data_IF_140033561271
#
_entry.id   IF_140033561271
#
_cell.length_a   1.000
_cell.length_b   1.000
_cell.length_c   1.000
_cell.angle_alpha   90.00
_cell.angle_beta   90.00
_cell.angle_gamma   90.00
#
_symmetry.space_group_name_H-M   'P 1'
#
loop_
_entity.id
_entity.type
_entity.pdbx_description
1 polymer ?
#
# COMPACT_ATOMS: atom_id res chain seq x y z
N UNK A 1 -9.39 1.73 1.75
CA UNK A 1 -8.31 0.97 2.81
C UNK A 1 -9.26 0.19 3.99
N UNK A 2 -9.05 -1.24 4.45
CA UNK A 2 -9.45 -1.28 5.92
C UNK A 2 -9.20 -0.61 7.06
N UNK A 3 -9.35 -1.01 8.54
CA UNK A 3 -8.77 -0.16 9.61
C UNK A 3 -7.09 -0.40 9.97
N UNK A 4 -6.72 -1.65 9.40
CA UNK A 4 -5.13 -2.25 9.62
C UNK A 4 -4.62 -1.07 8.83
N UNK A 5 -4.89 -0.13 7.52
CA UNK A 5 -4.18 0.46 6.61
C UNK A 5 -4.52 2.09 7.06
N UNK A 6 -5.76 2.10 7.65
CA UNK A 6 -5.92 3.53 8.33
C UNK A 6 -4.91 3.42 9.42
N UNK A 7 -4.68 2.55 10.36
CA UNK A 7 -3.41 2.79 11.68
C UNK A 7 -2.28 3.01 10.86
N UNK A 8 -1.96 1.94 10.27
CA UNK A 8 -0.71 2.36 9.45
C UNK A 8 -0.40 3.97 9.10
N UNK A 9 -1.56 4.28 8.26
CA UNK A 9 -1.49 5.48 7.61
C UNK A 9 -1.22 6.43 8.78
N UNK A 10 -2.17 6.42 10.07
CA UNK A 10 -1.53 7.19 10.86
C UNK A 10 -0.90 6.90 11.63
N UNK A 11 -0.11 6.18 11.83
CA UNK A 11 0.95 5.81 12.57
C UNK A 11 2.39 6.57 11.87
N UNK A 12 2.37 6.25 10.88
CA UNK A 12 3.32 7.05 9.63
C UNK A 12 3.35 8.47 10.28
N UNK A 13 1.46 9.34 9.86
CA UNK A 13 1.72 10.48 10.30
C UNK A 13 2.04 11.11 11.18
N UNK A 14 1.32 10.47 12.51
CA UNK A 14 2.49 10.79 13.94
C UNK A 14 3.84 11.27 13.71
N UNK A 15 4.14 9.93 13.14
CA UNK A 15 5.81 9.97 13.25
C UNK A 15 6.22 11.05 12.28
N UNK A 16 5.78 11.12 11.19
CA UNK A 16 6.44 12.53 10.46
C UNK A 16 6.54 13.82 11.28
N UNK A 17 4.67 13.95 11.73
CA UNK A 17 4.73 15.11 12.61
C UNK A 17 5.80 15.31 13.87
N UNK A 18 5.61 14.26 14.50
CA UNK A 18 6.83 14.53 15.50
C UNK A 18 8.52 14.69 15.17
N UNK A 19 8.80 14.12 13.58
CA UNK A 19 10.57 14.46 13.48
C UNK A 19 10.18 15.75 12.71
N UNK A 20 8.79 16.50 12.36
CA UNK A 20 8.97 17.72 11.84
C UNK A 20 9.00 18.76 13.29
N UNK A 21 8.65 18.52 14.73
CA UNK A 21 8.82 19.41 15.33
C UNK A 21 9.58 19.24 16.47
N UNK A 22 10.45 17.75 16.36
CA UNK A 22 11.89 17.84 17.15
C UNK A 22 12.88 18.26 16.20
N UNK A 23 13.09 18.07 14.69
CA UNK A 23 14.11 18.65 14.22
C UNK A 23 13.47 20.26 14.53
N UNK A 24 15.45 20.70 14.89
CA UNK A 24 15.60 22.29 14.88
C UNK A 24 15.90 22.76 13.47
N UNK A 25 16.39 22.12 12.77
CA UNK A 25 16.80 22.57 11.53
C UNK A 25 15.56 22.48 10.77
N UNK A 26 14.98 23.22 9.34
CA UNK A 26 13.41 22.83 8.37
C UNK A 26 13.49 21.89 8.44
N UNK A 27 12.33 21.22 8.69
CA UNK A 27 12.62 19.64 8.16
C UNK A 27 12.65 19.45 6.36
N UNK A 28 13.18 18.92 5.99
CA UNK A 28 13.35 18.56 4.36
C UNK A 28 13.14 17.09 4.40
N UNK A 29 12.32 16.36 4.54
CA UNK A 29 12.03 15.22 4.04
C UNK A 29 12.81 15.26 2.55
N UNK A 30 13.29 14.40 1.74
CA UNK A 30 14.12 14.62 1.02
C UNK A 30 13.02 13.49 -0.06
N UNK A 31 12.50 12.69 0.44
CA UNK A 31 11.79 11.64 -0.57
C UNK A 31 10.25 11.68 -0.11
N UNK A 32 9.49 11.40 -1.47
CA UNK A 32 8.05 11.30 -1.02
C UNK A 32 7.61 10.27 -0.15
N UNK A 33 6.85 10.48 0.37
CA UNK A 33 5.73 9.74 0.44
C UNK A 33 4.18 9.03 -0.14
N UNK A 34 4.32 8.16 -0.05
CA UNK A 34 2.86 7.92 -1.31
C UNK A 34 1.97 7.10 -0.25
N UNK A 35 0.48 7.30 -0.31
CA UNK A 35 -0.48 6.37 0.19
C UNK A 35 -1.24 6.10 -1.65
N UNK A 36 -0.98 4.50 -1.53
CA UNK A 36 -1.22 3.78 -2.73
C UNK A 36 -3.22 3.74 -2.65
N UNK A 37 -3.11 3.61 -3.81
CA UNK A 37 -4.96 2.87 -3.56
C UNK A 37 -4.97 2.48 -4.81
N UNK A 38 -5.40 0.85 -5.31
CA UNK A 38 -5.49 0.29 -5.91
C UNK A 38 -6.88 0.56 -6.54
N UNK A 39 -7.28 1.00 -7.73
CA UNK A 39 -8.43 1.04 -8.23
C UNK A 39 -8.52 -0.40 -9.51
N UNK A 40 -9.72 -1.01 -9.06
CA UNK A 40 -9.97 -2.11 -9.44
C UNK A 40 -10.92 -1.76 -10.73
N UNK A 41 -11.49 -0.41 -10.75
CA UNK A 41 -12.63 -0.35 -12.18
C UNK A 41 -13.63 -1.14 -11.70
N UNK A 42 -13.61 -1.96 -11.06
CA UNK A 42 -15.24 -2.69 -10.97
C UNK A 42 -15.68 -2.91 -9.15
N UNK A 43 -15.23 -1.82 -8.54
CA UNK A 43 -15.87 -1.58 -7.07
C UNK A 43 -17.17 -0.73 -7.28
N UNK A 44 -18.07 -1.06 -6.00
CA UNK A 44 -19.38 -0.36 -5.88
C UNK A 44 -19.37 1.08 -5.94
N UNK A 45 -19.33 1.61 -7.14
CA UNK A 45 -19.62 3.43 -7.01
C UNK A 45 -19.79 4.04 -6.02
N UNK A 46 -20.39 3.55 -4.98
CA UNK A 46 -20.86 4.38 -3.39
C UNK A 46 -19.37 4.24 -2.48
N UNK A 47 -18.35 2.76 -2.74
CA UNK A 47 -17.61 2.49 -2.15
C UNK A 47 -16.20 3.38 -2.80
N UNK A 48 -16.84 3.44 -4.30
CA UNK A 48 -15.43 3.97 -4.88
C UNK A 48 -15.13 6.06 -4.77
N UNK A 49 -16.65 6.51 -4.65
CA UNK A 49 -17.00 7.46 -4.57
C UNK A 49 -16.42 7.94 -2.75
N UNK A 50 -16.42 7.46 -2.12
CA UNK A 50 -16.13 7.08 -0.20
C UNK A 50 -14.62 7.40 -0.54
N UNK A 51 -13.98 6.06 -1.37
CA UNK A 51 -12.55 5.97 -1.53
C UNK A 51 -11.75 7.61 -1.82
N UNK A 52 -12.62 7.85 -2.70
CA UNK A 52 -12.12 9.55 -4.04
C UNK A 52 -12.21 10.31 -2.57
N UNK A 53 -13.04 10.85 -1.96
CA UNK A 53 -13.19 11.72 -1.13
C UNK A 53 -12.47 11.67 0.65
N UNK A 54 -12.21 10.18 0.82
CA UNK A 54 -11.01 9.94 1.74
C UNK A 54 -9.44 10.19 0.92
N UNK A 55 -9.38 9.70 -0.05
CA UNK A 55 -8.02 10.28 -0.29
C UNK A 55 -7.59 11.59 -0.39
N UNK A 56 -8.69 12.72 -0.98
CA UNK A 56 -8.67 13.95 -1.07
C UNK A 56 -8.45 14.61 -0.02
N UNK A 57 -9.01 14.25 1.09
CA UNK A 57 -9.28 14.56 2.73
C UNK A 57 -7.33 14.05 2.93
N UNK A 58 -6.85 13.30 2.77
CA UNK A 58 -5.29 13.00 3.10
C UNK A 58 -4.47 13.85 2.28
N UNK A 59 -4.87 14.21 0.78
CA UNK A 59 -4.12 15.04 -0.03
C UNK A 59 -4.10 16.85 1.00
N UNK A 60 -5.65 16.81 1.04
CA UNK A 60 -5.47 17.92 1.50
C UNK A 60 -4.99 18.58 3.08
N UNK A 61 -5.14 17.46 4.20
CA UNK A 61 -4.71 17.57 5.22
C UNK A 61 -3.16 17.47 4.83
N UNK A 62 -2.15 16.64 4.19
CA UNK A 62 -1.29 16.79 4.29
C UNK A 62 -0.41 17.71 3.80
N UNK A 63 -1.03 18.72 2.75
CA UNK A 63 -0.61 20.28 2.70
C UNK A 63 -1.13 20.98 3.37
N UNK A 64 -1.70 20.96 4.48
CA UNK A 64 -2.30 21.97 5.14
C UNK A 64 -0.99 21.53 6.70
N UNK A 65 -0.64 20.44 6.80
CA UNK A 65 0.42 20.17 7.68
C UNK A 65 2.00 20.37 6.83
N UNK A 66 2.11 20.44 5.83
CA UNK A 66 2.87 20.44 4.63
C UNK A 66 3.86 19.24 5.26
N UNK A 67 3.35 17.95 4.71
CA UNK A 67 3.82 16.84 4.74
C UNK A 67 3.93 16.40 3.87
N UNK A 68 5.09 15.42 3.42
CA UNK A 68 5.38 14.98 2.07
C UNK A 68 4.76 13.72 1.47
N UNK A 69 3.24 14.08 1.95
CA UNK A 69 2.64 12.57 1.65
C UNK A 69 2.11 13.03 0.74
N UNK A 70 1.88 12.26 -0.97
CA UNK A 70 0.91 12.36 -1.79
C UNK A 70 0.23 10.58 -1.79
N UNK A 71 -0.79 11.47 -2.76
CA UNK A 71 -2.02 10.08 -3.24
C UNK A 71 -1.68 9.77 -4.27
N UNK A 72 -1.77 8.44 -5.01
CA UNK A 72 -1.48 7.09 -5.80
C UNK A 72 -2.59 6.51 -6.16
N UNK A 73 -3.52 6.69 -7.11
CA UNK A 73 -4.40 5.08 -7.53
C UNK A 73 -3.54 5.18 -8.43
N UNK A 74 -3.64 3.68 -8.72
CA UNK A 74 -2.96 2.79 -9.69
C UNK A 74 -3.99 1.84 -9.90
N UNK A 75 -4.26 1.67 -11.40
CA UNK A 75 -5.14 0.92 -12.09
C UNK A 75 -4.89 -0.32 -13.25
N UNK A 76 -5.35 -1.23 -13.18
CA UNK A 76 -4.76 -2.20 -14.56
C UNK A 76 -4.87 -1.39 -15.67
N UNK A 77 -4.12 -2.45 -16.75
CA UNK A 77 -3.71 -1.84 -18.47
C UNK A 77 -4.84 -2.28 -18.90
N UNK A 78 -5.87 -1.67 -19.65
CA UNK A 78 -6.70 -2.69 -20.43
C UNK A 78 -7.24 -3.90 -20.87
N UNK A 79 -5.86 -4.53 -20.90
CA UNK A 79 -5.77 -6.22 -21.16
C UNK A 79 -5.89 -6.52 -19.95
N UNK A 80 -6.00 -6.53 -18.58
CA UNK A 80 -5.81 -6.55 -17.56
C UNK A 80 -6.37 -5.89 -16.41
N UNK A 81 -8.28 -5.47 -17.55
CA UNK A 81 -9.07 -4.77 -16.56
C UNK A 81 -9.78 -6.55 -16.43
N UNK A 82 -10.58 -6.35 -15.46
CA UNK A 82 -11.79 -7.35 -15.22
C UNK A 82 -12.97 -8.01 -16.04
N UNK A 83 -13.07 -6.86 -16.87
CA UNK A 83 -14.14 -6.79 -18.36
C UNK A 83 -13.46 -7.61 -19.44
N UNK A 84 -12.47 -7.18 -19.51
CA UNK A 84 -11.48 -7.38 -20.73
C UNK A 84 -11.28 -9.49 -20.34
N UNK A 85 -10.39 -9.67 -19.64
CA UNK A 85 -10.38 -10.82 -19.00
C UNK A 85 -11.28 -12.06 -19.12
N UNK A 86 -12.66 -11.41 -18.38
CA UNK A 86 -13.97 -11.97 -18.25
C UNK A 86 -14.78 -12.52 -19.71
N UNK A 87 -14.82 -11.21 -20.13
CA UNK A 87 -15.58 -11.69 -21.71
C UNK A 87 -14.84 -11.43 -22.57
N UNK A 88 -13.46 -10.44 -22.82
CA UNK A 88 -12.80 -10.57 -23.98
C UNK A 88 -12.08 -12.07 -24.41
N UNK A 89 -11.73 -12.50 -23.06
CA UNK A 89 -10.33 -13.36 -22.98
C UNK A 89 -10.94 -14.99 -22.62
N UNK A 90 -12.46 -15.09 -22.07
CA UNK A 90 -13.05 -16.18 -21.30
C UNK A 90 -12.35 -16.89 -20.02
N UNK A 91 -11.68 -15.88 -19.28
CA UNK A 91 -11.64 -16.16 -17.72
C UNK A 91 -12.36 -16.69 -17.00
N UNK A 92 -12.34 -17.87 -16.33
CA UNK A 92 -13.62 -17.96 -14.83
C UNK A 92 -13.37 -17.13 -14.18
N UNK A 93 -14.48 -16.40 -13.02
CA UNK A 93 -14.83 -15.73 -12.11
C UNK A 93 -14.08 -16.07 -11.28
N UNK A 94 -13.28 -14.86 -10.64
CA UNK A 94 -12.18 -14.91 -9.51
C UNK A 94 -12.88 -15.94 -8.35
N UNK A 95 -12.16 -16.81 -8.11
CA UNK A 95 -12.57 -17.78 -6.87
C UNK A 95 -11.30 -17.94 -6.06
N UNK A 96 -11.56 -18.47 -4.67
CA UNK A 96 -10.61 -18.87 -3.88
C UNK A 96 -9.80 -19.55 -4.22
N UNK A 97 -9.48 -20.24 -5.32
CA UNK A 97 -8.16 -20.87 -5.58
C UNK A 97 -7.66 -20.45 -7.19
N UNK A 98 -8.12 -19.89 -8.03
CA UNK A 98 -8.11 -19.07 -9.23
C UNK A 98 -8.15 -17.40 -8.95
N UNK A 99 -7.10 -16.67 -8.32
CA UNK A 99 -7.12 -15.30 -8.11
C UNK A 99 -6.38 -14.38 -8.87
N UNK A 100 -6.66 -14.57 -10.45
CA UNK A 100 -5.77 -13.64 -11.28
C UNK A 100 -6.29 -12.53 -11.03
N UNK A 101 -7.51 -11.75 -10.94
CA UNK A 101 -7.84 -10.61 -10.28
C UNK A 101 -6.88 -9.81 -9.46
N UNK A 102 -6.25 -10.67 -8.53
CA UNK A 102 -5.12 -9.88 -7.26
C UNK A 102 -3.80 -9.75 -8.12
N UNK A 103 -3.26 -10.56 -8.84
CA UNK A 103 -1.66 -10.53 -9.77
C UNK A 103 -2.07 -9.18 -10.68
N UNK A 104 -3.28 -9.25 -11.41
CA UNK A 104 -3.51 -8.28 -12.66
C UNK A 104 -4.21 -6.78 -12.50
N UNK A 105 -4.47 -6.68 -11.28
CA UNK A 105 -5.59 -5.80 -11.09
C UNK A 105 -5.03 -4.77 -9.43
N UNK A 106 -4.37 -5.30 -8.76
CA UNK A 106 -3.44 -4.84 -7.71
C UNK A 106 -2.41 -5.22 -8.07
N UNK A 107 -1.38 -6.28 -7.79
CA UNK A 107 -0.01 -6.56 -7.71
C UNK A 107 0.71 -5.96 -8.71
N UNK A 108 0.35 -6.20 -9.85
CA UNK A 108 0.95 -5.37 -11.51
C UNK A 108 1.17 -4.22 -11.39
N UNK A 109 -0.66 -3.43 -11.03
CA UNK A 109 -0.27 -2.16 -11.09
C UNK A 109 0.78 -1.20 -10.07
N UNK A 110 0.30 -2.07 -8.79
CA UNK A 110 1.41 -1.74 -7.90
C UNK A 110 3.36 -1.71 -7.64
N UNK A 111 3.23 -2.70 -8.67
CA UNK A 111 4.48 -3.39 -9.09
C UNK A 111 5.08 -1.99 -9.73
N UNK A 112 4.33 -1.35 -10.94
CA UNK A 112 4.78 -0.85 -11.91
C UNK A 112 5.12 1.00 -11.70
N UNK A 113 4.10 0.99 -10.92
CA UNK A 113 4.37 2.11 -9.50
C UNK A 113 5.86 2.37 -9.30
N UNK A 114 6.19 1.42 -8.25
CA UNK A 114 7.27 0.84 -7.47
C UNK A 114 8.36 1.06 -8.32
N UNK A 115 8.48 0.24 -9.58
CA UNK A 115 9.64 -0.06 -10.62
C UNK A 115 9.88 1.93 -10.87
N UNK A 116 8.58 2.17 -11.55
CA UNK A 116 9.02 4.02 -11.68
C UNK A 116 9.66 4.94 -10.73
N UNK A 117 9.65 4.51 -9.17
CA UNK A 117 9.62 4.93 -7.92
C UNK A 117 11.41 4.91 -7.62
N UNK A 118 11.87 3.46 -8.00
CA UNK A 118 12.93 2.50 -7.77
C UNK A 118 14.30 3.21 -9.40
N UNK A 119 13.44 3.35 -9.90
CA UNK A 119 14.11 4.08 -11.18
C UNK A 119 14.59 5.57 -11.05
N UNK A 120 13.77 6.59 -10.25
CA UNK A 120 13.79 7.57 -9.92
C UNK A 120 14.55 7.62 -8.51
N UNK A 121 14.41 7.22 -7.85
CA UNK A 121 14.80 7.31 -6.29
C UNK A 121 16.20 6.39 -5.91
N UNK A 122 16.62 5.46 -6.49
CA UNK A 122 17.17 4.48 -6.28
C UNK A 122 16.57 3.54 -5.65
N UNK A 123 16.08 3.44 -4.63
CA UNK A 123 15.49 2.39 -3.96
C UNK A 123 13.63 2.81 -3.27
N UNK A 124 12.86 1.67 -2.53
CA UNK A 124 11.76 1.94 -2.28
C UNK A 124 11.70 1.27 -1.33
N UNK A 125 11.00 1.45 -0.06
CA UNK A 125 10.05 1.17 1.37
C UNK A 125 8.35 1.06 0.93
N UNK A 126 8.28 -0.13 1.09
CA UNK A 126 6.60 -0.53 0.67
C UNK A 126 6.49 -0.74 2.49
N UNK A 127 5.56 -0.25 2.85
CA UNK A 127 5.10 -0.27 4.19
C UNK A 127 3.69 -1.29 3.92
N UNK A 128 3.12 -2.04 4.81
CA UNK A 128 2.35 -2.90 4.83
C UNK A 128 1.27 -3.06 6.00
N UNK A 129 0.32 -2.95 5.99
CA UNK A 129 -0.36 -3.26 6.98
C UNK A 129 -1.46 -4.65 6.92
N UNK A 130 -0.35 -5.26 7.48
CA UNK A 130 -0.60 -6.56 7.55
C UNK A 130 -0.59 -6.94 9.28
N UNK A 131 -1.03 -8.03 9.79
CA UNK A 131 -1.14 -8.39 11.32
C UNK A 131 -1.27 -9.85 11.32
N UNK A 132 -0.35 -10.31 12.17
CA UNK A 132 -0.32 -12.02 12.55
C UNK A 132 -1.80 -12.22 13.01
N UNK A 133 -2.26 -11.76 13.69
CA UNK A 133 -3.72 -12.03 14.62
C UNK A 133 -4.67 -11.88 13.16
N UNK A 134 -4.98 -11.07 12.01
CA UNK A 134 -5.68 -11.78 10.92
C UNK A 134 -6.24 -12.57 10.32
N UNK A 135 -4.87 -13.74 9.99
CA UNK A 135 -5.25 -14.74 9.60
C UNK A 135 -4.08 -15.80 9.87
N UNK A 136 -3.90 -17.08 10.31
CA UNK A 136 -3.15 -18.13 9.95
C UNK A 136 -2.43 -18.46 8.73
N UNK A 137 -2.81 -18.15 7.53
CA UNK A 137 -2.10 -18.02 6.14
C UNK A 137 -1.20 -16.51 6.54
N UNK A 138 -1.59 -15.28 6.98
CA UNK A 138 -0.57 -14.16 7.36
C UNK A 138 0.45 -14.52 8.09
N UNK A 139 -0.02 -14.97 9.38
CA UNK A 139 0.99 -15.34 10.18
C UNK A 139 2.01 -16.12 9.68
N UNK A 140 1.66 -17.28 9.01
CA UNK A 140 2.47 -17.83 8.21
C UNK A 140 3.63 -17.35 7.38
N UNK A 141 3.10 -16.32 6.40
CA UNK A 141 3.77 -15.56 5.58
C UNK A 141 4.41 -14.15 6.54
N UNK A 142 3.78 -13.82 7.21
CA UNK A 142 5.09 -13.13 8.35
C UNK A 142 6.37 -13.91 8.46
N UNK A 143 6.04 -14.41 9.08
CA UNK A 143 6.90 -15.67 9.73
C UNK A 143 7.96 -16.11 8.75
N UNK A 144 7.91 -16.28 7.35
CA UNK A 144 8.30 -16.82 6.44
C UNK A 144 9.30 -15.73 5.77
N UNK A 145 8.96 -14.93 5.86
CA UNK A 145 9.74 -13.34 5.44
C UNK A 145 10.51 -12.76 6.54
N UNK A 146 10.42 -13.27 7.66
CA UNK A 146 10.64 -12.50 8.93
C UNK A 146 12.10 -13.12 9.04
N UNK A 147 13.27 -11.70 9.06
CA UNK A 147 14.75 -12.02 9.24
C UNK A 147 15.04 -11.77 11.18
N UNK A 148 15.55 -12.35 11.73
CA UNK A 148 15.86 -12.08 12.87
C UNK A 148 16.65 -10.94 12.98
N UNK A 149 16.51 -9.84 14.30
CA UNK A 149 16.92 -8.33 14.43
C UNK A 149 16.90 -7.48 12.92
N UNK A 150 15.68 -8.02 11.82
CA UNK A 150 15.91 -6.88 10.62
C UNK A 150 14.55 -6.27 10.94
N UNK A 151 14.39 -4.83 10.56
CA UNK A 151 13.09 -4.54 10.77
C UNK A 151 12.77 -4.23 9.63
N UNK A 152 13.01 -4.14 8.23
CA UNK A 152 13.57 -4.18 7.04
C UNK A 152 13.82 -5.56 6.19
N UNK A 153 12.49 -6.28 5.41
CA UNK A 153 13.14 -7.40 4.88
C UNK A 153 12.99 -6.74 3.12
N UNK A 154 13.92 -7.35 2.06
CA UNK A 154 13.92 -7.59 0.80
C UNK A 154 12.71 -7.63 0.08
N UNK A 155 12.47 -7.46 -0.77
CA UNK A 155 11.19 -7.87 -1.57
C UNK A 155 11.29 -9.00 -2.23
N UNK A 156 10.44 -10.02 -2.24
CA UNK A 156 10.92 -11.19 -3.49
C UNK A 156 11.17 -11.06 -4.69
N UNK A 157 10.34 -9.98 -5.34
CA UNK A 157 10.65 -9.57 -6.95
C UNK A 157 11.11 -8.65 -6.89
N UNK A 158 10.62 -7.29 -6.54
CA UNK A 158 11.25 -5.99 -6.88
C UNK A 158 12.52 -5.70 -6.12
N UNK A 159 13.97 -5.16 -7.07
CA UNK A 159 14.96 -4.94 -7.17
C UNK A 159 15.38 -3.58 -5.67
N UNK A 160 16.02 -3.50 -5.00
CA UNK A 160 15.71 -1.91 -3.97
C UNK A 160 14.81 -2.08 -3.81
N UNK A 161 13.94 -2.86 -3.52
CA UNK A 161 12.43 -2.71 -2.54
C UNK A 161 12.69 -3.30 -1.23
N UNK A 162 12.80 -2.95 -0.36
CA UNK A 162 12.26 -3.37 1.41
C UNK A 162 10.86 -3.11 1.80
N UNK A 163 10.57 -3.96 2.35
CA UNK A 163 8.81 -4.34 3.18
C UNK A 163 8.92 -4.14 4.78
N UNK A 164 8.04 -3.07 5.33
CA UNK A 164 8.13 -3.28 6.46
C UNK A 164 6.69 -3.23 6.46
N UNK A 165 6.47 -4.10 8.10
CA UNK A 165 5.23 -3.99 8.59
C UNK A 165 5.02 -3.81 9.90
N UNK A 166 5.31 -2.11 10.20
CA UNK A 166 5.15 -1.61 11.69
C UNK A 166 3.69 -2.68 12.83
N UNK A 167 2.77 -2.74 11.97
CA UNK A 167 1.60 -3.45 13.16
C UNK A 167 1.86 -4.87 12.75
N UNK A 168 2.61 -5.60 12.58
CA UNK A 168 2.35 -6.91 12.26
C UNK A 168 2.35 -8.06 13.50
N UNK A 169 2.18 -6.95 14.95
CA UNK A 169 2.43 -7.87 15.90
C UNK A 169 0.67 -7.02 16.81
N UNK A 170 0.21 -6.25 16.47
CA UNK A 170 -0.99 -5.78 17.00
C UNK A 170 -2.01 -6.52 16.83
N UNK A 171 -2.88 -6.52 18.01
CA UNK A 171 -4.05 -7.44 18.17
C UNK A 171 -5.38 -6.97 17.45
N UNK A 172 -6.11 -6.92 17.41
CA UNK A 172 -7.84 -6.47 16.83
C UNK A 172 -7.78 -5.62 17.51
N UNK A 173 -8.06 -5.56 19.17
CA UNK A 173 -8.16 -4.46 19.84
C UNK A 173 -7.44 -3.44 19.81
N UNK A 174 -6.68 -3.92 19.56
CA UNK A 174 -5.48 -2.15 19.58
C UNK A 174 -5.62 -1.63 17.72
N UNK A 175 -6.49 -1.95 17.07
CA UNK A 175 -6.58 -1.54 16.05
C UNK A 175 -8.04 -0.68 15.45
#
# INVERSE_FOLDING_TARGET
GGKDSTVLLTLVWLALRKIKRDTITPFQLRRSIYVMCNDTMVENPIIATYVDEVLAQIETKAREEDLPIFVRKTEPKLEDSFWVNVIGKGYPVPNTAFRWCTDKMKIKPTARFIIEQVDECGEAIILIGTRKAESATRARSIKKHEVYGKRLTNHTILRNTYVYAPIKELMLEEV
#
